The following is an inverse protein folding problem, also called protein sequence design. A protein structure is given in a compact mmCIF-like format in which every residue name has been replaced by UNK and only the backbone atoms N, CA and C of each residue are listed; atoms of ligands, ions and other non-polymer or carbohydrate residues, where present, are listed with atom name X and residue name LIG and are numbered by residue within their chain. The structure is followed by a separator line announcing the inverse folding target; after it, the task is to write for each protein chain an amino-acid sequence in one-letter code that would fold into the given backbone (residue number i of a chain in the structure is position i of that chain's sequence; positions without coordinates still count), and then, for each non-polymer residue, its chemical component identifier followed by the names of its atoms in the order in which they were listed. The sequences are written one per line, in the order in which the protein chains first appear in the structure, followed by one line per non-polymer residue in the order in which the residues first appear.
data_IF_268344286436
#
_entry.id   IF_268344286436
#
_cell.length_a   1.000
_cell.length_b   1.000
_cell.length_c   1.000
_cell.angle_alpha   90.00
_cell.angle_beta   90.00
_cell.angle_gamma   90.00
#
_symmetry.space_group_name_H-M   'P 1'
#
loop_
_entity.id
_entity.type
_entity.pdbx_description
1 polymer ?
#
# COMPACT_ATOMS: atom_id res chain seq x y z
N UNK A 1 -2.36 -16.17 12.82
CA UNK A 1 -1.20 -17.31 12.49
C UNK A 1 -0.03 -16.60 13.77
N UNK A 2 0.75 -17.54 14.08
CA UNK A 2 1.47 -17.37 15.65
C UNK A 2 3.03 -16.98 14.74
N UNK A 3 2.99 -15.55 13.83
CA UNK A 3 4.12 -15.33 13.66
C UNK A 3 4.81 -13.88 14.81
N UNK A 4 6.36 -13.82 14.99
CA UNK A 4 6.31 -12.71 15.42
C UNK A 4 6.08 -11.20 14.28
N UNK A 5 6.71 -11.45 13.18
CA UNK A 5 6.19 -10.41 12.71
C UNK A 5 5.38 -10.73 11.45
N UNK A 6 4.23 -9.72 11.28
CA UNK A 6 3.05 -10.05 9.88
C UNK A 6 3.00 -8.46 9.65
N UNK A 7 2.64 -8.08 8.18
CA UNK A 7 1.98 -7.28 8.15
C UNK A 7 1.25 -8.03 6.71
N UNK A 8 -0.44 -6.98 7.03
CA UNK A 8 -1.44 -7.13 5.69
C UNK A 8 -1.10 -6.61 4.75
N UNK A 9 -1.36 -7.12 3.61
CA UNK A 9 -0.76 -7.08 2.51
C UNK A 9 -1.60 -5.87 2.10
N UNK A 10 -1.06 -4.36 1.75
CA UNK A 10 -1.65 -3.19 1.39
C UNK A 10 -1.16 -2.88 0.16
N UNK A 11 -2.46 -3.49 -1.17
CA UNK A 11 -1.97 -2.60 -2.35
C UNK A 11 -1.86 -1.18 -2.64
N UNK A 12 -1.30 -0.50 -3.80
CA UNK A 12 -1.53 0.75 -4.44
C UNK A 12 -2.10 0.48 -5.79
N UNK A 13 -2.09 1.89 -6.88
CA UNK A 13 -2.47 2.15 -7.72
C UNK A 13 -1.09 1.68 -8.31
N UNK A 14 -1.27 1.18 -9.84
CA UNK A 14 -0.62 -0.53 -10.27
C UNK A 14 0.09 -1.30 -9.85
N UNK A 15 1.73 -1.96 -9.74
CA UNK A 15 2.54 -2.42 -9.01
C UNK A 15 2.61 -2.59 -7.61
N UNK A 16 2.86 -1.21 -6.80
CA UNK A 16 3.13 -0.78 -6.01
C UNK A 16 2.63 -1.85 -4.66
N UNK A 17 3.15 -2.02 -3.76
CA UNK A 17 2.55 -2.56 -2.33
C UNK A 17 3.70 -2.63 -1.11
N UNK A 18 3.02 -3.20 0.16
CA UNK A 18 3.94 -2.77 1.06
C UNK A 18 4.86 -3.78 1.72
N UNK A 19 5.23 -4.60 0.62
CA UNK A 19 6.11 -5.99 0.97
C UNK A 19 7.00 -5.79 -0.04
N UNK A 20 8.23 -6.50 -0.38
CA UNK A 20 9.17 -7.00 -1.43
C UNK A 20 9.53 -8.95 -1.52
N UNK A 21 9.33 -9.33 -2.63
CA UNK A 21 9.81 -10.36 -2.94
C UNK A 21 10.93 -11.03 -2.67
N UNK A 22 12.33 -9.83 -2.93
CA UNK A 22 13.37 -10.19 -3.39
C UNK A 22 14.19 -8.80 -2.73
N UNK A 23 15.21 -8.80 -2.17
CA UNK A 23 16.09 -7.89 -1.47
C UNK A 23 18.07 -8.13 -2.87
N UNK A 24 18.34 -7.00 -3.08
CA UNK A 24 19.79 -7.13 -3.85
C UNK A 24 20.99 -7.29 -3.14
N UNK A 25 22.13 -7.64 -3.11
CA UNK A 25 23.20 -7.63 -2.54
C UNK A 25 23.39 -6.06 -1.76
N UNK A 26 23.00 -5.02 -2.49
CA UNK A 26 22.88 -3.82 -1.85
C UNK A 26 21.34 -3.72 -0.61
N UNK A 27 20.91 -4.41 -0.49
CA UNK A 27 19.56 -4.62 -0.05
C UNK A 27 18.17 -3.64 -0.55
N UNK A 28 18.33 -3.64 -1.93
CA UNK A 28 17.11 -2.33 -2.04
C UNK A 28 16.29 -3.22 -3.03
N UNK A 29 15.08 -3.08 -2.87
CA UNK A 29 13.94 -3.81 -4.05
C UNK A 29 14.59 -4.81 -5.50
N UNK A 30 14.66 -6.30 -5.41
CA UNK A 30 14.32 -7.03 -6.37
C UNK A 30 13.02 -7.86 -6.63
N UNK A 31 12.68 -7.67 -7.64
CA UNK A 31 11.29 -8.02 -8.64
C UNK A 31 11.37 -9.23 -8.79
N UNK A 32 10.96 -10.17 -8.00
CA UNK A 32 10.60 -11.75 -8.54
C UNK A 32 9.39 -11.99 -9.08
N UNK A 33 9.73 -13.54 -9.69
CA UNK A 33 8.67 -14.41 -10.52
C UNK A 33 7.31 -14.23 -9.01
N UNK A 34 7.49 -14.39 -7.96
CA UNK A 34 6.83 -14.52 -6.80
C UNK A 34 5.96 -13.47 -6.35
N UNK A 35 6.08 -12.14 -6.59
CA UNK A 35 5.69 -10.94 -6.39
C UNK A 35 4.54 -10.50 -7.07
N UNK A 36 3.80 -11.08 -8.08
CA UNK A 36 2.98 -10.73 -8.72
C UNK A 36 1.89 -11.61 -8.77
N UNK A 37 1.85 -12.94 -8.44
CA UNK A 37 1.17 -13.59 -8.38
C UNK A 37 0.22 -13.21 -6.35
N UNK A 38 1.05 -13.05 -5.76
CA UNK A 38 1.16 -12.77 -4.34
C UNK A 38 0.38 -10.95 -4.44
N UNK A 39 0.93 -10.40 -5.07
CA UNK A 39 -0.03 -9.25 -5.09
C UNK A 39 -1.52 -9.11 -5.73
N UNK A 40 -1.77 -9.72 -7.11
CA UNK A 40 -3.10 -9.95 -7.07
C UNK A 40 -4.19 -11.06 -6.74
N UNK A 41 -3.12 -11.71 -6.03
CA UNK A 41 -4.19 -12.88 -4.72
C UNK A 41 -4.45 -13.74 -5.82
N UNK A 42 -3.29 -14.13 -6.78
CA UNK A 42 -3.50 -15.57 -7.65
C UNK A 42 -3.25 -16.73 -7.00
N UNK A 43 -2.19 -16.56 -5.71
CA UNK A 43 -1.96 -17.12 -4.78
C UNK A 43 -2.28 -16.53 -3.17
N UNK A 44 -3.22 -16.83 -2.93
CA UNK A 44 -3.98 -16.30 -1.16
C UNK A 44 -3.13 -17.02 -0.11
N UNK A 45 -2.58 -16.61 1.10
CA UNK A 45 -1.77 -17.24 2.05
C UNK A 45 -0.87 -15.79 2.78
N UNK A 46 -0.09 -16.79 4.01
CA UNK A 46 1.03 -15.79 4.30
C UNK A 46 2.41 -16.20 3.71
N UNK A 47 2.89 -15.29 3.05
CA UNK A 47 4.15 -15.75 2.80
C UNK A 47 5.60 -15.01 3.41
N UNK A 48 6.35 -15.49 3.65
CA UNK A 48 7.66 -15.21 4.35
C UNK A 48 8.41 -14.45 3.08
N UNK A 49 8.96 -12.99 3.19
CA UNK A 49 9.31 -12.09 2.51
C UNK A 49 10.67 -11.43 3.12
N UNK A 50 11.57 -11.08 2.15
CA UNK A 50 12.45 -10.51 3.00
C UNK A 50 12.74 -8.69 3.86
N UNK A 51 10.99 -8.15 3.05
CA UNK A 51 11.21 -7.07 3.94
C UNK A 51 9.56 -6.87 3.41
N UNK A 52 8.47 -5.90 4.42
CA UNK A 52 7.12 -5.62 4.95
C UNK A 52 7.23 -4.23 5.27
N UNK A 53 6.56 -3.44 4.98
CA UNK A 53 6.83 -1.51 5.88
C UNK A 53 5.47 -0.77 5.44
N UNK A 54 4.90 0.10 6.47
CA UNK A 54 3.91 1.05 6.15
C UNK A 54 2.38 0.02 7.51
N UNK A 55 2.41 -0.64 7.33
CA UNK A 55 1.40 -1.63 8.59
C UNK A 55 2.16 -2.82 8.60
N UNK A 56 2.47 -2.90 9.87
CA UNK A 56 3.22 -4.18 10.52
C UNK A 56 2.50 -4.62 11.99
N UNK A 57 2.45 -5.93 12.10
CA UNK A 57 1.98 -6.30 13.09
C UNK A 57 3.19 -6.91 13.94
N UNK A 58 3.53 -6.70 15.01
CA UNK A 58 4.74 -7.00 16.04
C UNK A 58 4.23 -7.83 17.13
N UNK A 59 4.30 -8.99 17.27
CA UNK A 59 4.12 -10.01 19.07
C UNK A 59 5.42 -9.59 19.49
N UNK A 60 5.33 -8.98 20.62
CA UNK A 60 5.89 -8.89 21.82
C UNK A 60 6.11 -9.73 23.17
N UNK A 61 5.73 -10.76 22.61
CA UNK A 61 5.54 -12.00 23.38
C UNK A 61 7.19 -12.96 23.49
N UNK A 62 7.35 -12.23 22.62
CA UNK A 62 9.20 -13.07 22.39
C UNK A 62 10.30 -12.14 22.35
N UNK A 63 11.84 -12.45 23.63
CA UNK A 63 12.37 -11.83 23.52
C UNK A 63 13.46 -10.68 21.84
N UNK A 64 13.35 -11.65 21.22
CA UNK A 64 13.68 -11.45 19.74
C UNK A 64 12.81 -9.88 19.32
N UNK A 65 11.72 -9.41 19.94
CA UNK A 65 11.03 -8.29 19.28
C UNK A 65 11.81 -7.20 19.79
N UNK A 66 12.74 -7.19 21.02
CA UNK A 66 13.22 -6.28 21.41
C UNK A 66 14.63 -5.90 20.64
N UNK A 67 15.10 -6.82 19.66
CA UNK A 67 15.97 -6.21 18.51
C UNK A 67 15.57 -5.49 17.34
N UNK A 68 14.11 -5.50 17.09
CA UNK A 68 13.71 -4.77 16.01
C UNK A 68 13.59 -3.35 16.11
N UNK A 69 14.32 -2.62 15.05
CA UNK A 69 14.58 -1.45 14.98
C UNK A 69 14.36 -0.76 13.95
N UNK A 70 14.04 0.66 13.99
CA UNK A 70 14.26 1.57 12.85
C UNK A 70 15.25 2.09 12.39
N UNK A 71 15.83 2.82 13.11
CA UNK A 71 17.29 3.47 13.72
C UNK A 71 18.29 2.26 13.52
N UNK A 72 19.22 2.63 12.20
CA UNK A 72 20.22 1.81 12.20
C UNK A 72 21.30 2.26 13.23
N UNK A 73 21.12 3.06 13.82
CA UNK A 73 22.37 3.11 14.99
C UNK A 73 22.16 2.48 15.96
N UNK A 74 20.86 1.70 16.36
CA UNK A 74 20.60 0.64 17.14
C UNK A 74 20.46 -0.64 16.83
N UNK A 75 21.13 -1.01 15.58
CA UNK A 75 21.46 -2.49 15.08
C UNK A 75 23.00 -2.69 15.28
N UNK A 76 23.24 -3.79 15.83
CA UNK A 76 24.31 -3.86 15.83
C UNK A 76 24.62 -4.72 14.78
N UNK A 77 25.98 -4.47 14.03
CA UNK A 77 26.59 -4.93 12.88
C UNK A 77 25.74 -4.68 11.79
N UNK A 78 25.26 -3.47 11.65
CA UNK A 78 24.57 -2.87 10.52
C UNK A 78 25.21 -2.42 9.21
N UNK A 79 25.09 -3.13 8.26
CA UNK A 79 25.92 -2.78 6.97
C UNK A 79 24.78 -2.25 5.70
N UNK A 80 23.75 -2.30 6.31
CA UNK A 80 22.66 -1.21 5.09
C UNK A 80 22.53 0.35 4.99
N UNK A 81 22.15 0.77 4.05
CA UNK A 81 21.47 2.21 4.05
C UNK A 81 20.54 2.70 4.61
N UNK A 82 21.01 4.02 5.08
CA UNK A 82 20.27 4.71 6.16
C UNK A 82 18.76 5.19 5.38
N UNK A 83 18.29 4.13 5.89
CA UNK A 83 16.67 3.82 5.62
C UNK A 83 15.92 2.93 6.11
N UNK A 84 14.86 3.51 6.64
CA UNK A 84 13.96 2.70 8.07
C UNK A 84 13.35 1.38 7.81
N UNK A 85 12.96 1.30 5.97
CA UNK A 85 12.15 0.35 5.82
C UNK A 85 13.25 -1.04 5.69
N UNK A 86 14.31 -0.75 5.00
CA UNK A 86 15.92 -1.78 5.01
C UNK A 86 16.51 -1.68 6.29
N UNK A 87 16.31 -0.93 7.32
CA UNK A 87 16.45 -0.95 8.62
C UNK A 87 16.12 -2.09 9.61
N UNK A 88 14.60 -1.79 9.26
CA UNK A 88 13.64 -2.82 10.15
C UNK A 88 13.56 -4.25 9.49
N UNK A 89 14.05 -4.27 8.04
CA UNK A 89 13.91 -5.86 7.54
C UNK A 89 15.39 -6.47 7.71
N UNK A 90 16.37 -5.59 8.07
CA UNK A 90 17.37 -5.96 8.37
C UNK A 90 17.98 -6.03 9.80
N UNK A 91 17.35 -5.48 10.43
CA UNK A 91 17.11 -5.90 11.75
C UNK A 91 16.31 -6.88 12.49
N UNK A 92 15.50 -7.67 11.76
CA UNK A 92 14.53 -8.88 11.75
C UNK A 92 15.18 -9.86 11.24
N UNK A 93 16.21 -9.63 10.20
CA UNK A 93 16.86 -10.65 9.75
C UNK A 93 18.11 -10.83 10.72
N UNK A 94 18.50 -10.51 11.26
CA UNK A 94 20.02 -10.17 11.93
C UNK A 94 19.20 -10.89 13.00
N UNK A 95 17.95 -10.22 13.62
CA UNK A 95 17.24 -11.21 15.15
C UNK A 95 17.27 -13.06 14.71
N UNK A 96 16.80 -13.15 13.63
CA UNK A 96 16.15 -14.78 13.19
C UNK A 96 14.90 -14.34 13.55
N UNK A 97 14.77 -13.81 12.77
CA UNK A 97 12.74 -12.93 13.02
C UNK A 97 12.54 -12.81 11.60
N UNK A 98 11.53 -14.11 11.21
CA UNK A 98 10.76 -14.20 10.17
C UNK A 98 9.94 -13.06 9.41
N UNK A 99 9.74 -12.54 8.73
CA UNK A 99 8.58 -11.58 8.01
C UNK A 99 7.95 -11.89 6.85
N UNK A 100 6.58 -11.86 7.25
CA UNK A 100 5.35 -12.53 6.45
C UNK A 100 4.42 -11.20 6.44
N UNK A 101 4.00 -11.35 4.90
CA UNK A 101 3.29 -10.78 4.15
C UNK A 101 1.76 -11.81 3.86
N UNK A 102 0.37 -11.10 4.22
CA UNK A 102 -0.82 -12.06 4.35
C UNK A 102 -1.60 -11.43 3.41
N UNK A 103 -2.26 -11.74 2.70
CA UNK A 103 -3.10 -11.56 1.25
C UNK A 103 -4.32 -12.49 1.57
N UNK A 104 -4.47 -12.96 2.24
CA UNK A 104 -6.17 -13.99 2.81
C UNK A 104 -7.18 -12.92 2.68
N UNK A 105 -7.07 -11.22 3.05
CA UNK A 105 -8.31 -10.67 2.58
C UNK A 105 -8.03 -9.16 2.30
N UNK A 106 -8.39 -8.51 1.40
CA UNK A 106 -8.76 -6.97 1.08
C UNK A 106 -8.53 -5.93 2.52
N UNK A 107 -7.11 -6.12 2.93
CA UNK A 107 -6.68 -5.82 4.35
C UNK A 107 -6.85 -3.76 3.60
N UNK A 108 -6.57 -3.42 2.88
CA UNK A 108 -6.26 -1.82 2.45
C UNK A 108 -5.32 -1.34 1.85
N UNK A 109 -5.30 -0.37 1.71
CA UNK A 109 -4.30 0.15 0.60
C UNK A 109 -3.16 1.24 1.13
N UNK A 110 -2.28 1.57 0.27
CA UNK A 110 -1.01 2.44 0.38
C UNK A 110 -0.97 3.29 -0.57
N UNK A 111 -0.80 4.89 -0.10
CA UNK A 111 -0.08 5.60 -1.65
C UNK A 111 1.32 5.09 -2.09
N UNK A 112 1.64 5.81 -3.07
CA UNK A 112 2.90 5.49 -3.78
C UNK A 112 3.99 6.72 -2.93
N UNK A 113 5.16 6.48 -2.54
CA UNK A 113 5.43 7.44 -1.92
C UNK A 113 6.05 8.49 -2.66
N UNK A 114 6.31 9.81 -2.52
CA UNK A 114 6.68 10.87 -3.40
C UNK A 114 8.36 10.75 -3.42
N UNK A 115 8.53 11.32 -4.37
CA UNK A 115 9.90 11.62 -4.92
C UNK A 115 10.15 12.88 -4.43
N UNK A 116 11.78 13.07 -4.03
CA UNK A 116 11.94 14.72 -3.71
C UNK A 116 11.12 15.69 -4.33
N UNK A 117 11.01 15.63 -5.22
CA UNK A 117 11.29 16.59 -6.18
C UNK A 117 9.33 16.46 -6.66
N UNK A 118 8.56 16.07 -6.05
CA UNK A 118 7.48 15.68 -6.18
C UNK A 118 6.66 16.71 -5.60
N UNK A 119 5.54 17.26 -6.42
CA UNK A 119 4.64 18.68 -5.89
C UNK A 119 3.09 17.88 -5.34
N UNK A 120 3.11 18.47 -3.84
CA UNK A 120 2.09 18.05 -3.21
C UNK A 120 0.37 18.05 -4.30
N UNK A 121 0.49 18.68 -5.27
CA UNK A 121 -0.58 18.21 -6.39
C UNK A 121 -0.48 17.05 -6.91
N UNK A 122 0.71 16.24 -7.25
CA UNK A 122 0.81 15.01 -7.72
C UNK A 122 0.38 14.76 -6.84
N UNK A 123 0.79 14.34 -5.38
CA UNK A 123 0.08 13.37 -4.45
C UNK A 123 -1.11 13.37 -4.08
N UNK A 124 -2.19 14.98 -4.31
CA UNK A 124 -3.25 14.56 -3.81
C UNK A 124 -3.73 13.73 -5.92
N UNK A 125 -3.07 14.20 -6.66
CA UNK A 125 -3.70 12.98 -8.08
C UNK A 125 -3.39 11.75 -7.60
N UNK A 126 -2.60 11.03 -7.31
CA UNK A 126 -2.01 9.90 -6.82
C UNK A 126 -3.48 8.93 -6.21
N UNK A 127 -3.39 10.18 -5.03
CA UNK A 127 -4.90 9.54 -3.83
C UNK A 127 -6.25 9.79 -4.64
N UNK A 128 -6.38 10.79 -5.52
CA UNK A 128 -7.51 10.65 -6.59
C UNK A 128 -7.39 9.03 -7.62
N UNK A 129 -6.39 8.84 -8.13
CA UNK A 129 -6.63 7.59 -8.81
C UNK A 129 -6.75 6.56 -7.79
N UNK A 130 -6.06 6.02 -6.86
CA UNK A 130 -6.56 5.09 -6.12
C UNK A 130 -7.80 4.84 -5.12
N UNK A 131 -8.12 6.09 -5.34
CA UNK A 131 -9.44 6.31 -4.63
C UNK A 131 -10.62 5.87 -6.07
N UNK A 132 -10.62 6.12 -6.82
CA UNK A 132 -11.04 5.67 -8.09
C UNK A 132 -10.76 3.80 -8.64
N UNK A 133 -9.61 3.52 -8.15
CA UNK A 133 -8.98 2.06 -8.33
C UNK A 133 -9.64 1.25 -7.19
N UNK A 134 -9.83 1.55 -6.03
CA UNK A 134 -10.86 1.08 -4.93
C UNK A 134 -12.09 1.05 -5.29
N UNK A 135 -12.87 2.15 -5.88
CA UNK A 135 -13.98 1.62 -6.04
C UNK A 135 -14.60 0.56 -7.51
N UNK A 136 -13.70 0.47 -8.08
CA UNK A 136 -13.88 -0.63 -9.14
C UNK A 136 -14.67 -2.13 -8.51
N UNK A 137 -13.92 -2.48 -7.02
CA UNK A 137 -14.29 -3.46 -6.50
C UNK A 137 -15.38 -3.54 -5.40
N UNK A 138 -14.80 -2.29 -4.84
CA UNK A 138 -15.25 -1.57 -3.25
C UNK A 138 -16.84 -0.37 -3.58
N UNK A 139 -17.06 0.21 -2.37
CA UNK A 139 -17.85 1.22 -2.20
C UNK A 139 -16.74 2.34 -1.86
N UNK A 140 -17.22 3.45 -1.88
CA UNK A 140 -15.95 5.08 -2.09
C UNK A 140 -16.13 4.70 -0.30
N UNK A 141 -14.76 5.11 -0.37
CA UNK A 141 -13.52 5.06 1.26
C UNK A 141 -14.71 6.17 2.27
N UNK A 142 -15.29 5.83 3.01
CA UNK A 142 -15.77 6.65 4.22
C UNK A 142 -14.92 7.53 4.78
N UNK A 143 -15.26 9.04 4.84
CA UNK A 143 -14.45 9.84 5.59
C UNK A 143 -14.84 9.97 7.11
N UNK A 144 -13.75 10.27 7.77
CA UNK A 144 -13.78 10.39 8.96
C UNK A 144 -14.47 11.64 9.81
N UNK A 145 -15.24 11.47 10.55
CA UNK A 145 -16.07 12.86 11.08
C UNK A 145 -15.21 13.30 11.72
N UNK A 146 -13.90 12.87 12.62
CA UNK A 146 -12.94 13.80 12.58
C UNK A 146 -12.15 14.81 11.78
N UNK A 147 -12.05 13.90 10.84
CA UNK A 147 -11.13 14.79 9.62
C UNK A 147 -11.61 14.98 8.51
N UNK A 148 -13.13 15.27 8.32
CA UNK A 148 -13.90 15.67 7.39
C UNK A 148 -13.66 17.26 6.66
N UNK A 149 -13.49 18.21 8.11
CA UNK A 149 -13.39 19.00 7.79
C UNK A 149 -11.69 19.86 6.81
N UNK A 150 -11.23 18.48 6.87
CA UNK A 150 -9.72 18.62 6.03
C UNK A 150 -10.18 17.95 4.28
N UNK A 151 -11.16 17.34 4.32
CA UNK A 151 -11.65 17.03 2.56
C UNK A 151 -12.13 17.68 2.10
N UNK A 152 -11.99 18.23 1.04
CA UNK A 152 -13.09 19.01 -0.53
C UNK A 152 -13.88 18.15 -1.03
N UNK A 153 -14.64 19.08 -1.43
CA UNK A 153 -15.76 18.03 -2.16
C UNK A 153 -15.73 19.10 -4.03
N UNK A 154 -15.38 18.36 -4.39
CA UNK A 154 -14.45 18.47 -6.25
C UNK A 154 -15.62 19.26 -6.56
N UNK A 155 -15.41 20.02 -7.46
CA UNK A 155 -16.29 20.49 -8.71
C UNK A 155 -16.30 19.98 -9.63
N UNK A 156 -17.51 19.96 -10.44
CA UNK A 156 -17.44 18.74 -12.00
C UNK A 156 -16.69 19.61 -12.50
N UNK A 157 -15.77 18.46 -13.31
CA UNK A 157 -14.53 19.51 -14.26
C UNK A 157 -14.67 18.39 -15.66
N UNK A 158 -14.60 18.90 -16.93
CA UNK A 158 -14.36 18.30 -18.12
C UNK A 158 -13.30 17.64 -18.15
N UNK A 159 -12.22 17.54 -17.21
CA UNK A 159 -10.96 16.93 -17.29
C UNK A 159 -10.02 17.00 -18.48
N UNK A 160 -10.06 18.40 -18.69
CA UNK A 160 -9.50 18.42 -20.16
C UNK A 160 -9.81 18.61 -21.09
N UNK A 161 -10.99 17.76 -21.11
CA UNK A 161 -11.95 17.87 -23.21
C UNK A 161 -13.21 18.47 -23.53
N UNK A 162 -13.72 18.84 -24.39
CA UNK A 162 -15.13 19.11 -24.45
C UNK A 162 -16.34 19.06 -23.98
N UNK A 163 -16.61 17.41 -23.64
CA UNK A 163 -17.63 17.02 -23.07
C UNK A 163 -17.35 15.25 -22.54
N UNK A 164 -18.22 15.23 -21.50
CA UNK A 164 -18.01 13.93 -20.61
C UNK A 164 -19.03 12.96 -20.96
N UNK A 165 -19.30 12.00 -21.54
CA UNK A 165 -20.67 11.62 -21.67
C UNK A 165 -20.59 10.12 -21.46
N UNK A 166 -21.76 9.77 -20.25
CA UNK A 166 -21.39 8.05 -19.57
C UNK A 166 -22.61 7.33 -20.68
N UNK A 167 -22.49 6.48 -21.42
CA UNK A 167 -23.41 5.83 -22.29
C UNK A 167 -23.41 4.46 -22.12
N UNK A 168 -24.47 4.02 -22.16
CA UNK A 168 -24.83 2.55 -22.18
C UNK A 168 -25.05 1.96 -21.11
N UNK A 169 -25.57 2.86 -19.65
CA UNK A 169 -25.43 2.49 -18.19
C UNK A 169 -27.14 2.13 -18.00
N UNK A 170 -28.24 2.44 -18.55
CA UNK A 170 -29.50 2.55 -18.04
C UNK A 170 -30.21 1.50 -18.06
N UNK A 171 -29.53 0.63 -18.03
CA UNK A 171 -29.86 -1.30 -17.73
C UNK A 171 -28.88 -1.44 -16.63
N UNK A 172 -28.13 -0.77 -16.64
CA UNK A 172 -26.88 -1.45 -15.49
C UNK A 172 -26.59 -0.14 -14.09
N UNK A 173 -27.84 -0.28 -13.15
CA UNK A 173 -28.10 0.74 -12.17
C UNK A 173 -26.56 0.19 -11.22
N UNK A 174 -25.70 -0.06 -11.06
CA UNK A 174 -25.02 -0.77 -9.85
C UNK A 174 -23.40 -0.06 -10.94
N UNK A 175 -23.40 -0.23 -12.21
CA UNK A 175 -22.07 0.24 -12.94
C UNK A 175 -22.48 1.58 -13.18
N UNK A 176 -23.88 2.16 -13.08
CA UNK A 176 -24.19 3.55 -13.17
C UNK A 176 -23.58 4.29 -12.13
N UNK A 177 -24.03 3.78 -11.01
CA UNK A 177 -24.12 4.19 -9.65
C UNK A 177 -22.26 4.55 -9.20
N UNK A 178 -21.90 3.22 -10.15
CA UNK A 178 -20.27 3.34 -9.10
C UNK A 178 -20.03 4.47 -10.40
N UNK A 179 -19.66 4.73 -11.50
CA UNK A 179 -19.20 5.27 -12.61
C UNK A 179 -19.66 7.23 -11.87
N UNK A 180 -21.03 7.35 -11.95
CA UNK A 180 -20.93 8.51 -11.15
C UNK A 180 -20.51 9.05 -9.84
N UNK A 181 -20.60 7.76 -8.82
CA UNK A 181 -19.04 8.04 -7.68
C UNK A 181 -18.05 8.35 -8.41
N UNK A 182 -17.77 7.70 -9.24
CA UNK A 182 -15.88 7.96 -10.15
C UNK A 182 -16.15 9.04 -10.92
N UNK A 183 -17.04 9.75 -11.23
CA UNK A 183 -17.03 11.22 -11.48
C UNK A 183 -16.98 12.28 -10.47
N UNK A 184 -17.54 12.24 -9.49
CA UNK A 184 -17.72 12.96 -8.17
C UNK A 184 -15.94 12.95 -7.84
N UNK A 185 -15.14 11.78 -7.44
CA UNK A 185 -14.21 11.76 -6.84
C UNK A 185 -13.11 12.33 -7.75
N UNK A 186 -13.40 12.15 -9.46
CA UNK A 186 -12.36 12.83 -10.18
C UNK A 186 -12.61 14.21 -10.32
N UNK A 187 -13.77 14.92 -10.68
CA UNK A 187 -13.98 16.16 -10.49
C UNK A 187 -14.59 16.33 -11.66
#
# INVERSE_FOLDING_TARGET
KNHVVTAPMLRSDGLYSNFWCGMTEEFYYLRTKDYEPILHRQRSGCFAVPMVHSSVLVSLQTPQSENLHFDPQLVEGYKGPHDDIITFALSANLSDVPLFVCNDQVYGYVMVPLEKDDSLDYDKLQLRNLKVEIMVESAPLPVSELLEMYTSVLQPDTLGVDRVFMINLRRRPERRQRMELCFAELG
#
